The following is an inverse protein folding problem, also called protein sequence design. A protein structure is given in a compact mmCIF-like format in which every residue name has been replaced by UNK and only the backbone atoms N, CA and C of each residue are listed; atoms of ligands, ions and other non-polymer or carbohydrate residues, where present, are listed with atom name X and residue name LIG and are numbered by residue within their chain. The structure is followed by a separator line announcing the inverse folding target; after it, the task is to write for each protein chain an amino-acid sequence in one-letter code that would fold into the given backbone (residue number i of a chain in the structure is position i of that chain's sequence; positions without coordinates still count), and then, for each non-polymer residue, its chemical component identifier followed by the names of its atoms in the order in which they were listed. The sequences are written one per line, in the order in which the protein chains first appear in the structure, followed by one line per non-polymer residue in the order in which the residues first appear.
data_IF_588047220697
#
_entry.id   IF_588047220697
#
_cell.length_a   1.000
_cell.length_b   1.000
_cell.length_c   1.000
_cell.angle_alpha   90.00
_cell.angle_beta   90.00
_cell.angle_gamma   90.00
#
_symmetry.space_group_name_H-M   'P 1'
#
loop_
_entity.id
_entity.type
_entity.pdbx_description
1 polymer ?
#
# COMPACT_ATOMS: atom_id res chain seq x y z
N UNK A 1 -8.43 -17.74 14.35
CA UNK A 1 -8.20 -16.12 14.73
C UNK A 1 -6.51 -15.91 13.89
N UNK A 2 -6.98 -14.71 13.32
CA UNK A 2 -5.87 -14.69 12.03
C UNK A 2 -4.47 -14.58 12.58
N UNK A 3 -4.26 -13.62 13.72
CA UNK A 3 -2.24 -13.34 14.41
C UNK A 3 -2.17 -14.75 15.16
N UNK A 4 -2.80 -15.82 14.95
CA UNK A 4 -2.78 -17.10 15.88
C UNK A 4 -2.40 -18.24 14.64
N UNK A 5 -2.41 -18.13 13.46
CA UNK A 5 -1.89 -18.91 12.64
C UNK A 5 -0.01 -18.52 12.32
N UNK A 6 0.34 -17.82 13.26
CA UNK A 6 1.99 -17.71 13.57
C UNK A 6 2.12 -19.17 13.70
N UNK A 7 1.49 -19.13 15.32
CA UNK A 7 1.12 -20.30 15.92
C UNK A 7 1.53 -21.87 15.40
N UNK A 8 1.34 -22.01 14.44
CA UNK A 8 1.20 -23.26 13.84
C UNK A 8 2.84 -23.47 13.05
N UNK A 9 3.64 -22.82 12.92
CA UNK A 9 5.08 -22.57 12.00
C UNK A 9 5.95 -22.44 13.14
N UNK A 10 6.91 -22.01 12.93
CA UNK A 10 8.12 -21.59 13.28
C UNK A 10 8.40 -19.96 13.65
N UNK A 11 7.70 -19.59 14.54
CA UNK A 11 7.46 -18.12 15.10
C UNK A 11 8.54 -17.23 16.34
N UNK A 12 9.85 -17.87 16.35
CA UNK A 12 11.14 -17.13 17.16
C UNK A 12 11.23 -16.00 16.86
N UNK A 13 11.30 -15.49 17.79
CA UNK A 13 11.52 -13.84 17.08
C UNK A 13 12.29 -13.40 16.29
N UNK A 14 13.64 -14.18 16.44
CA UNK A 14 15.00 -13.58 15.96
C UNK A 14 14.84 -14.21 13.81
N UNK A 15 13.89 -15.33 14.09
CA UNK A 15 13.57 -15.12 13.02
C UNK A 15 12.91 -14.32 11.90
N UNK A 16 12.05 -13.54 12.89
CA UNK A 16 10.88 -12.37 12.14
C UNK A 16 12.21 -11.54 11.75
N UNK A 17 13.13 -10.87 12.66
CA UNK A 17 14.07 -9.67 12.35
C UNK A 17 15.07 -10.31 11.06
N UNK A 18 15.36 -11.91 10.98
CA UNK A 18 16.22 -12.62 10.16
C UNK A 18 15.86 -12.54 8.62
N UNK A 19 14.42 -12.51 8.52
CA UNK A 19 13.26 -12.68 7.58
C UNK A 19 13.26 -11.00 7.11
N UNK A 20 12.55 -10.34 8.30
CA UNK A 20 13.13 -8.93 7.80
C UNK A 20 14.11 -8.46 6.85
N UNK A 21 15.40 -8.36 7.52
CA UNK A 21 16.29 -8.09 6.79
C UNK A 21 16.15 -8.76 5.47
N UNK A 22 16.09 -10.28 5.51
CA UNK A 22 16.07 -10.54 3.73
C UNK A 22 15.35 -10.31 2.94
N UNK A 23 14.10 -9.54 3.17
CA UNK A 23 12.98 -9.43 2.78
C UNK A 23 13.55 -7.87 2.49
N UNK A 24 14.11 -6.93 2.99
CA UNK A 24 14.85 -5.97 2.65
C UNK A 24 16.28 -6.22 1.60
N UNK A 25 16.84 -6.96 1.78
CA UNK A 25 17.50 -7.60 0.38
C UNK A 25 17.04 -7.73 -0.59
N UNK A 26 15.76 -7.97 -0.39
CA UNK A 26 15.09 -8.30 -1.97
C UNK A 26 14.93 -6.96 -2.49
N UNK A 27 14.09 -6.13 -1.82
CA UNK A 27 13.73 -5.00 -2.49
C UNK A 27 14.50 -4.17 -2.48
N UNK A 28 15.97 -4.67 -2.05
CA UNK A 28 17.09 -3.44 -2.45
C UNK A 28 17.64 -3.98 -3.97
N UNK A 29 17.28 -5.55 -4.14
CA UNK A 29 17.72 -6.07 -5.53
C UNK A 29 17.04 -5.92 -6.44
N UNK A 30 15.74 -5.69 -6.05
CA UNK A 30 14.53 -5.48 -7.09
C UNK A 30 14.70 -3.70 -7.28
N UNK A 31 15.44 -3.11 -6.84
CA UNK A 31 15.52 -1.60 -6.59
C UNK A 31 16.82 -1.34 -7.92
N UNK A 32 17.70 -1.84 -7.62
CA UNK A 32 18.68 -1.94 -8.73
C UNK A 32 18.59 -1.05 -9.82
N UNK A 33 17.49 -2.16 -11.06
CA UNK A 33 17.58 -1.41 -12.32
C UNK A 33 16.56 -0.24 -12.36
N UNK A 34 15.99 0.07 -11.35
CA UNK A 34 15.27 1.71 -11.68
C UNK A 34 16.50 2.72 -11.26
N UNK A 35 17.72 2.41 -10.04
CA UNK A 35 18.85 2.83 -9.96
C UNK A 35 19.79 3.11 -10.99
N UNK A 36 20.01 2.06 -11.40
CA UNK A 36 20.71 2.00 -12.26
C UNK A 36 20.24 2.86 -14.01
N UNK A 37 18.77 2.79 -13.85
CA UNK A 37 18.31 3.54 -15.15
C UNK A 37 18.30 5.13 -15.01
N UNK A 38 17.89 5.51 -13.79
CA UNK A 38 18.26 6.79 -13.62
C UNK A 38 19.88 7.74 -13.62
N UNK A 39 20.80 6.46 -12.49
CA UNK A 39 21.54 7.25 -13.11
C UNK A 39 22.87 7.45 -14.79
N UNK A 40 22.41 6.29 -15.27
CA UNK A 40 22.33 5.70 -16.97
C UNK A 40 21.73 7.64 -17.64
N UNK A 41 20.79 8.15 -17.17
CA UNK A 41 19.76 9.00 -17.68
C UNK A 41 20.66 10.39 -17.35
N UNK A 42 20.65 9.99 -15.92
CA UNK A 42 21.42 11.68 -15.39
C UNK A 42 22.58 11.48 -16.33
N UNK A 43 23.50 10.65 -16.22
CA UNK A 43 25.17 11.15 -17.41
C UNK A 43 24.60 11.36 -18.30
N UNK A 44 23.71 10.62 -19.07
CA UNK A 44 23.48 11.29 -20.56
C UNK A 44 22.97 12.59 -20.89
N UNK A 45 22.19 13.38 -19.82
CA UNK A 45 21.52 14.21 -19.48
C UNK A 45 22.69 15.53 -19.21
N UNK A 46 23.85 15.44 -19.36
CA UNK A 46 25.30 15.77 -18.11
C UNK A 46 24.88 16.60 -16.55
N UNK A 47 23.48 16.03 -16.14
CA UNK A 47 23.16 16.48 -14.67
C UNK A 47 24.26 15.72 -13.70
N UNK A 48 25.00 16.41 -12.56
CA UNK A 48 25.40 16.00 -11.24
C UNK A 48 24.76 15.42 -10.47
N UNK A 49 24.84 14.51 -9.97
CA UNK A 49 24.23 13.73 -9.10
C UNK A 49 23.67 14.57 -7.45
N UNK A 50 24.50 15.38 -7.43
CA UNK A 50 23.91 16.39 -6.57
C UNK A 50 23.05 17.43 -6.39
N UNK A 51 22.30 17.67 -7.40
CA UNK A 51 21.65 18.44 -8.43
C UNK A 51 20.21 17.67 -8.81
N UNK A 52 20.17 16.23 -7.98
CA UNK A 52 18.86 15.74 -8.22
C UNK A 52 18.37 15.58 -6.70
N UNK A 53 17.30 16.14 -6.76
CA UNK A 53 16.08 15.96 -5.77
C UNK A 53 15.28 14.89 -6.26
N UNK A 54 13.97 14.95 -5.19
CA UNK A 54 13.79 13.51 -5.46
C UNK A 54 12.09 13.44 -6.72
N UNK A 55 11.60 15.27 -6.83
CA UNK A 55 11.16 15.33 -7.93
C UNK A 55 11.97 15.48 -9.03
N UNK A 56 12.99 15.36 -9.21
CA UNK A 56 13.84 16.19 -10.86
C UNK A 56 14.19 14.58 -10.81
N UNK A 57 14.41 13.45 -10.02
CA UNK A 57 14.74 11.89 -10.57
C UNK A 57 13.28 11.05 -10.52
N UNK A 58 11.92 11.64 -10.21
CA UNK A 58 10.53 11.47 -11.04
C UNK A 58 10.60 11.40 -12.29
N UNK A 59 11.02 12.80 -13.00
CA UNK A 59 11.06 13.15 -14.26
C UNK A 59 11.93 12.51 -14.95
N UNK A 60 12.85 11.93 -14.81
CA UNK A 60 14.25 12.25 -15.26
C UNK A 60 13.66 10.97 -16.48
N UNK A 61 12.99 9.79 -16.25
CA UNK A 61 12.71 8.77 -16.97
C UNK A 61 11.45 8.79 -17.98
N UNK A 62 10.92 8.81 -19.06
CA UNK A 62 9.77 8.45 -19.21
C UNK A 62 8.73 7.62 -18.26
N UNK A 63 7.56 7.92 -18.36
CA UNK A 63 6.63 7.68 -16.87
C UNK A 63 6.49 6.83 -16.88
N UNK A 64 5.90 5.71 -18.17
CA UNK A 64 5.81 4.57 -18.10
C UNK A 64 7.04 3.52 -17.26
N UNK A 65 7.98 3.81 -18.22
CA UNK A 65 9.50 3.38 -17.49
C UNK A 65 9.87 3.57 -16.10
N UNK A 66 9.58 4.76 -16.02
CA UNK A 66 9.92 4.97 -14.32
C UNK A 66 9.09 3.92 -13.65
N UNK A 67 7.29 4.04 -13.66
CA UNK A 67 6.62 3.62 -13.23
C UNK A 67 6.86 1.77 -13.18
N UNK A 68 6.93 1.35 -14.09
CA UNK A 68 7.70 -0.23 -14.33
C UNK A 68 8.51 -0.12 -13.18
N UNK A 69 9.68 0.51 -13.28
CA UNK A 69 11.14 -0.07 -12.87
C UNK A 69 11.21 0.46 -11.02
N UNK A 70 10.41 1.23 -10.79
CA UNK A 70 9.97 1.83 -9.33
C UNK A 70 9.36 0.51 -8.59
N UNK A 71 8.20 -0.25 -9.52
CA UNK A 71 7.07 -1.37 -9.19
C UNK A 71 7.24 -2.44 -9.27
N UNK A 72 8.86 -2.83 -10.09
CA UNK A 72 9.40 -3.70 -9.87
C UNK A 72 10.28 -4.30 -8.40
N UNK A 73 10.75 -3.72 -8.10
CA UNK A 73 11.42 -3.56 -6.89
C UNK A 73 10.47 -4.00 -5.75
N UNK A 74 8.54 -4.02 -5.81
CA UNK A 74 7.93 -4.14 -4.31
C UNK A 74 7.47 -6.09 -4.83
N UNK A 75 7.54 -5.97 -6.29
CA UNK A 75 7.26 -7.31 -6.71
C UNK A 75 8.25 -8.29 -6.39
N UNK A 76 9.64 -7.91 -6.61
CA UNK A 76 10.75 -8.70 -6.26
C UNK A 76 10.44 -8.96 -4.68
N UNK A 77 10.28 -7.50 -3.97
CA UNK A 77 10.19 -8.45 -2.55
C UNK A 77 8.80 -8.83 -2.05
N UNK A 78 7.84 -8.56 -2.80
CA UNK A 78 6.89 -9.59 -2.18
C UNK A 78 7.14 -11.19 -2.47
N UNK A 79 8.56 -11.44 -3.58
CA UNK A 79 8.85 -13.35 -3.96
C UNK A 79 9.28 -13.20 -2.65
N UNK A 80 10.27 -12.13 -2.64
CA UNK A 80 11.46 -12.59 -1.34
C UNK A 80 10.46 -12.61 0.16
N UNK A 81 9.25 -11.71 0.28
CA UNK A 81 8.76 -12.26 1.65
C UNK A 81 7.86 -13.45 1.60
N UNK A 82 7.48 -14.11 0.30
CA UNK A 82 7.00 -15.21 0.10
C UNK A 82 7.91 -16.43 0.06
N UNK A 83 9.30 -16.13 -0.31
CA UNK A 83 10.65 -17.47 -0.06
C UNK A 83 10.62 -17.20 1.36
N UNK A 84 10.88 -16.40 2.40
CA UNK A 84 11.07 -16.21 3.50
C UNK A 84 10.11 -16.59 4.22
N UNK A 85 8.90 -16.62 4.43
CA UNK A 85 7.63 -16.80 4.86
C UNK A 85 7.49 -18.29 4.79
N UNK A 86 7.41 -18.86 3.03
CA UNK A 86 7.42 -20.65 2.99
C UNK A 86 8.88 -21.26 3.42
N UNK A 87 9.99 -20.76 3.22
CA UNK A 87 11.34 -21.64 3.89
C UNK A 87 11.77 -21.24 5.33
N UNK A 88 12.03 -20.24 5.31
CA UNK A 88 12.24 -19.80 6.73
C UNK A 88 10.87 -20.19 8.40
N UNK A 89 10.12 -19.49 8.02
CA UNK A 89 8.94 -19.96 8.73
C UNK A 89 8.45 -21.15 8.55
N UNK A 90 8.32 -21.33 7.82
CA UNK A 90 7.88 -23.04 7.33
C UNK A 90 6.22 -23.06 7.16
N UNK A 91 5.98 -21.11 6.89
CA UNK A 91 4.43 -20.95 6.82
C UNK A 91 3.83 -20.83 5.29
N UNK A 92 2.59 -21.34 5.31
CA UNK A 92 2.00 -21.10 4.51
C UNK A 92 1.96 -19.94 3.73
N UNK A 93 1.53 -19.57 2.44
CA UNK A 93 1.19 -18.14 1.81
C UNK A 93 -0.80 -17.92 2.79
N UNK A 94 -1.23 -19.38 2.45
CA UNK A 94 -2.75 -19.67 2.82
C UNK A 94 -2.94 -18.77 4.39
N UNK A 95 -2.20 -19.19 4.80
CA UNK A 95 -2.07 -18.92 6.60
C UNK A 95 -1.81 -17.31 7.18
N UNK A 96 -1.07 -16.95 6.44
CA UNK A 96 0.12 -15.30 6.11
C UNK A 96 -1.15 -14.72 5.68
N UNK A 97 -1.94 -15.47 4.56
CA UNK A 97 -3.52 -14.16 4.29
C UNK A 97 -4.48 -14.61 4.94
N UNK A 98 -5.16 -15.71 5.89
CA UNK A 98 -6.42 -15.46 6.15
C UNK A 98 -6.39 -16.84 7.20
N UNK A 99 -7.41 -16.52 7.95
CA UNK A 99 -7.13 -17.58 8.80
C UNK A 99 -8.48 -18.93 8.36
N UNK A 100 -9.18 -18.74 7.15
CA UNK A 100 -10.29 -19.23 6.77
C UNK A 100 -9.29 -21.09 6.32
N UNK A 101 -10.31 -21.45 5.88
CA UNK A 101 -9.72 -22.63 5.32
C UNK A 101 -9.34 -22.33 3.65
N UNK A 102 -9.67 -21.37 3.21
CA UNK A 102 -9.20 -21.01 1.95
C UNK A 102 -9.37 -19.76 1.79
N UNK A 103 -8.25 -19.08 0.89
CA UNK A 103 -8.72 -17.56 0.22
C UNK A 103 -9.86 -17.35 0.04
N UNK A 104 -10.82 -16.42 0.65
CA UNK A 104 -12.22 -15.86 0.02
C UNK A 104 -12.17 -14.61 -1.01
N UNK A 105 -11.84 -15.13 -2.24
CA UNK A 105 -11.85 -14.48 -3.52
C UNK A 105 -13.00 -13.14 -3.57
N UNK A 106 -14.15 -13.22 -3.37
CA UNK A 106 -15.10 -12.80 -3.01
C UNK A 106 -14.84 -11.20 -2.24
N UNK A 107 -14.53 -11.42 -0.99
CA UNK A 107 -13.77 -10.04 0.18
C UNK A 107 -12.71 -9.29 -0.72
N UNK A 108 -11.92 -9.78 -1.42
CA UNK A 108 -11.15 -9.49 -2.65
C UNK A 108 -11.80 -8.22 -3.36
N UNK A 109 -12.66 -8.90 -4.21
CA UNK A 109 -13.46 -8.32 -5.59
C UNK A 109 -14.39 -7.20 -5.05
N UNK A 110 -14.76 -7.47 -3.84
CA UNK A 110 -15.72 -6.89 -3.11
C UNK A 110 -15.08 -5.53 -2.86
N UNK A 111 -14.09 -5.17 -2.31
CA UNK A 111 -13.36 -3.96 -1.65
C UNK A 111 -12.60 -3.39 -2.56
N UNK A 112 -12.28 -4.25 -3.70
CA UNK A 112 -11.69 -3.55 -5.11
C UNK A 112 -12.85 -3.01 -6.06
N UNK A 113 -13.83 -3.60 -6.46
CA UNK A 113 -14.45 -3.30 -7.18
C UNK A 113 -15.99 -2.04 -6.28
N UNK A 114 -16.10 -2.13 -5.12
CA UNK A 114 -16.41 -1.11 -4.16
C UNK A 114 -15.85 -0.07 -4.21
N UNK A 115 -14.68 0.07 -4.08
CA UNK A 115 -13.83 1.12 -3.47
C UNK A 115 -13.17 1.84 -4.78
N UNK A 116 -13.12 1.20 -5.86
CA UNK A 116 -12.71 1.63 -7.44
C UNK A 116 -13.92 2.18 -7.99
N UNK A 117 -15.05 2.04 -7.80
CA UNK A 117 -16.45 2.77 -7.96
C UNK A 117 -16.48 4.16 -7.13
N UNK A 118 -16.38 3.83 -6.05
CA UNK A 118 -16.54 4.87 -5.73
C UNK A 118 -14.82 6.51 -5.66
N UNK A 119 -14.10 5.78 -5.93
CA UNK A 119 -13.03 6.91 -5.96
C UNK A 119 -13.10 7.13 -7.88
N UNK A 120 -13.79 6.51 -8.47
CA UNK A 120 -13.71 7.02 -9.89
C UNK A 120 -14.95 7.55 -10.11
N UNK A 121 -16.06 7.60 -8.83
CA UNK A 121 -17.09 8.90 -8.64
C UNK A 121 -16.58 10.09 -7.91
N UNK A 122 -15.75 9.99 -6.79
CA UNK A 122 -14.96 11.08 -6.59
C UNK A 122 -13.99 11.55 -7.39
N UNK A 123 -13.19 11.73 -8.01
CA UNK A 123 -12.37 12.14 -9.12
C UNK A 123 -13.56 12.64 -10.24
N UNK A 124 -14.74 11.88 -10.55
CA UNK A 124 -15.36 12.67 -11.69
C UNK A 124 -15.80 14.00 -10.28
N UNK A 125 -16.52 13.41 -9.81
CA UNK A 125 -17.19 14.87 -8.87
C UNK A 125 -16.26 16.41 -8.69
N UNK A 126 -14.69 15.73 -8.15
CA UNK A 126 -14.01 16.73 -8.20
C UNK A 126 -13.60 17.33 -9.38
N UNK A 127 -13.00 16.07 -10.43
CA UNK A 127 -13.39 17.43 -11.59
C UNK A 127 -14.61 18.22 -12.54
N UNK A 128 -15.57 17.62 -11.83
CA UNK A 128 -17.14 19.07 -12.03
C UNK A 128 -17.06 19.96 -11.19
N UNK A 129 -16.33 19.49 -10.14
CA UNK A 129 -16.17 20.79 -9.35
C UNK A 129 -15.37 21.80 -9.20
N UNK A 130 -14.34 21.68 -9.61
CA UNK A 130 -13.43 22.58 -10.38
C UNK A 130 -12.55 22.09 -11.15
N UNK A 131 -12.73 22.39 -12.85
CA UNK A 131 -12.36 21.93 -13.56
C UNK A 131 -10.90 22.34 -13.95
N UNK A 132 -11.02 23.50 -13.57
CA UNK A 132 -9.86 24.36 -14.07
C UNK A 132 -8.67 23.93 -13.32
N UNK A 133 -8.61 23.32 -12.13
CA UNK A 133 -7.79 21.97 -11.55
C UNK A 133 -7.15 21.11 -12.40
N UNK A 134 -7.46 20.81 -13.35
CA UNK A 134 -7.44 19.61 -14.58
C UNK A 134 -7.05 20.15 -16.10
N UNK A 135 -6.08 18.67 -16.18
CA UNK A 135 -5.58 19.17 -17.86
C UNK A 135 -6.05 17.56 -18.43
N UNK A 136 -6.73 17.47 -19.26
CA UNK A 136 -7.14 16.14 -19.70
C UNK A 136 -5.73 16.05 -20.75
N UNK A 137 -5.06 14.91 -20.46
CA UNK A 137 -3.59 14.20 -20.42
C UNK A 137 -4.05 13.04 -21.11
N UNK A 138 -5.01 12.56 -21.78
CA UNK A 138 -4.90 11.46 -22.49
C UNK A 138 -4.51 11.23 -23.77
N UNK A 139 -3.46 10.31 -23.83
CA UNK A 139 -2.92 9.93 -24.99
C UNK A 139 -3.03 8.37 -25.24
N UNK A 140 -3.48 7.85 -26.45
CA UNK A 140 -4.01 6.31 -26.52
C UNK A 140 -2.88 5.15 -26.35
N UNK A 141 -1.88 5.75 -27.08
CA UNK A 141 -0.44 5.05 -26.91
C UNK A 141 0.34 4.48 -25.40
N UNK A 142 0.63 5.67 -25.03
CA UNK A 142 1.21 5.96 -23.28
C UNK A 142 0.19 5.26 -22.62
N UNK A 143 -1.03 5.96 -22.62
CA UNK A 143 -2.18 4.82 -21.73
C UNK A 143 -2.58 3.72 -21.78
N UNK A 144 -2.44 2.82 -22.86
CA UNK A 144 -2.24 1.69 -23.09
C UNK A 144 -1.11 0.89 -22.35
N UNK A 145 -0.02 1.18 -21.95
CA UNK A 145 1.24 1.12 -22.00
C UNK A 145 0.70 0.95 -20.67
N UNK A 146 0.27 2.49 -19.70
CA UNK A 146 0.44 2.21 -18.22
C UNK A 146 -0.66 1.49 -17.82
N UNK A 147 -1.89 0.74 -18.55
CA UNK A 147 -2.91 0.13 -18.09
C UNK A 147 -2.20 -1.08 -18.17
N UNK A 148 -1.67 -1.77 -19.08
CA UNK A 148 -0.65 -2.62 -19.16
C UNK A 148 0.37 -3.12 -17.79
N UNK A 149 1.12 -2.16 -17.79
CA UNK A 149 1.77 -1.82 -16.27
C UNK A 149 1.07 -2.02 -14.92
N UNK A 150 0.19 -0.74 -14.99
CA UNK A 150 -0.41 -0.52 -13.72
C UNK A 150 -1.58 -1.97 -13.27
N UNK A 151 -2.09 -2.73 -14.00
CA UNK A 151 -2.88 -4.18 -13.72
C UNK A 151 -2.33 -4.98 -13.21
N UNK A 152 -1.30 -5.05 -13.75
CA UNK A 152 -0.22 -6.33 -13.55
C UNK A 152 0.97 -5.80 -11.96
N UNK A 153 1.42 -4.74 -11.85
CA UNK A 153 2.19 -4.54 -11.09
C UNK A 153 1.77 -3.49 -9.66
N UNK A 154 0.78 -3.07 -9.84
CA UNK A 154 0.04 -2.01 -8.76
C UNK A 154 -0.43 -2.54 -7.67
N UNK A 155 -1.31 -4.20 -8.28
CA UNK A 155 -1.63 -4.91 -7.08
C UNK A 155 -0.12 -6.00 -6.39
N UNK A 156 0.95 -6.14 -7.60
CA UNK A 156 1.76 -6.78 -6.14
C UNK A 156 2.66 -5.66 -5.69
N UNK A 157 2.55 -4.24 -6.07
CA UNK A 157 3.17 -3.63 -4.98
C UNK A 157 2.38 -3.29 -3.52
N UNK A 158 1.04 -3.54 -4.20
CA UNK A 158 0.25 -3.06 -2.76
C UNK A 158 0.04 -4.39 -2.06
N UNK A 159 0.37 -5.61 -2.39
CA UNK A 159 0.11 -7.00 -2.07
C UNK A 159 1.39 -7.02 -1.28
N UNK A 160 2.45 -6.61 -1.46
CA UNK A 160 4.01 -6.42 -0.63
C UNK A 160 3.21 -5.99 0.36
N UNK A 161 2.84 -4.71 0.20
CA UNK A 161 2.88 -3.79 1.27
C UNK A 161 1.93 -4.51 2.59
N UNK A 162 1.00 -4.87 1.95
CA UNK A 162 -0.04 -5.43 2.61
C UNK A 162 0.20 -7.03 3.39
N UNK A 163 0.77 -7.67 3.13
CA UNK A 163 1.38 -9.22 3.30
C UNK A 163 2.97 -8.57 3.89
N UNK A 164 3.71 -7.23 4.11
CA UNK A 164 4.39 -6.86 4.81
C UNK A 164 4.36 -6.40 6.09
N UNK A 165 2.77 -5.61 6.15
CA UNK A 165 2.58 -5.08 7.39
C UNK A 165 1.57 -5.66 8.18
N UNK A 166 0.47 -6.25 7.38
CA UNK A 166 -0.55 -7.14 7.86
C UNK A 166 -0.40 -8.15 8.21
N UNK A 167 0.17 -8.70 7.40
CA UNK A 167 0.64 -10.25 7.05
C UNK A 167 1.54 -10.22 8.44
N UNK A 168 2.83 -10.38 7.56
CA UNK A 168 4.08 -10.81 8.01
C UNK A 168 4.60 -9.99 9.97
N UNK A 169 4.88 -8.63 9.45
CA UNK A 169 4.72 -7.88 10.92
C UNK A 169 3.74 -8.08 12.19
N UNK A 170 2.86 -7.54 11.49
CA UNK A 170 1.55 -7.91 12.37
C UNK A 170 1.02 -9.12 13.04
N UNK A 171 1.65 -10.51 12.59
CA UNK A 171 1.20 -11.92 12.93
C UNK A 171 2.81 -12.00 14.19
N UNK A 172 3.92 -11.48 13.86
CA UNK A 172 4.91 -11.92 14.39
C UNK A 172 4.89 -10.82 15.83
N UNK A 173 4.09 -9.82 15.22
CA UNK A 173 4.60 -8.38 16.74
C UNK A 173 3.78 -9.02 17.62
N UNK A 174 2.31 -9.63 17.00
CA UNK A 174 1.44 -10.49 17.52
C UNK A 174 1.25 -11.47 18.64
N UNK A 175 2.83 -12.45 18.20
CA UNK A 175 2.84 -13.34 18.84
C UNK A 175 3.60 -12.89 19.79
N UNK A 176 4.53 -12.20 19.41
CA UNK A 176 5.81 -12.05 20.66
C UNK A 176 5.62 -10.98 21.86
N UNK A 177 4.28 -10.23 21.38
CA UNK A 177 3.75 -9.29 22.49
C UNK A 177 2.19 -10.04 23.44
N UNK A 178 2.18 -10.59 22.77
CA UNK A 178 0.62 -11.88 23.07
C UNK A 178 -0.44 -11.11 23.33
N UNK A 179 -0.49 -9.89 22.29
CA UNK A 179 -1.82 -9.26 22.23
C UNK A 179 -2.26 -8.32 20.76
N UNK A 180 -3.25 -8.12 20.17
CA UNK A 180 -3.66 -7.58 18.83
C UNK A 180 -3.14 -6.30 18.49
N UNK A 181 -3.47 -5.11 19.85
CA UNK A 181 -3.44 -3.55 19.71
C UNK A 181 -1.85 -3.46 19.45
N UNK A 182 -0.83 -3.66 20.03
CA UNK A 182 0.51 -3.16 19.68
C UNK A 182 0.90 -3.66 18.02
N UNK A 183 0.83 -4.92 17.69
CA UNK A 183 1.19 -5.20 16.11
C UNK A 183 0.01 -3.92 15.69
N UNK A 184 -1.20 -3.88 15.90
CA UNK A 184 -1.90 -2.61 15.12
C UNK A 184 -1.40 -1.59 14.98
N UNK A 185 -0.94 -0.74 16.21
CA UNK A 185 -0.52 -0.03 16.34
C UNK A 185 0.89 0.17 14.99
N UNK A 186 2.29 -0.62 16.43
CA UNK A 186 3.45 -0.65 15.05
C UNK A 186 3.62 -0.98 13.57
N UNK A 187 2.69 -1.36 13.07
CA UNK A 187 2.27 -1.78 11.82
C UNK A 187 1.63 -0.30 11.56
N UNK A 188 0.76 0.24 11.77
CA UNK A 188 -0.01 1.40 11.07
C UNK A 188 1.00 2.57 10.61
N UNK A 189 1.58 2.76 12.03
CA UNK A 189 3.02 4.16 12.28
C UNK A 189 3.71 3.64 11.20
N UNK A 190 4.73 2.40 11.44
CA UNK A 190 5.61 1.91 10.70
C UNK A 190 4.76 2.31 8.71
N UNK A 191 3.76 1.78 8.62
CA UNK A 191 3.30 2.12 7.45
C UNK A 191 3.49 3.82 6.95
N UNK A 192 2.60 4.48 7.65
CA UNK A 192 3.07 6.14 7.47
C UNK A 192 4.35 6.31 7.15
N UNK A 193 5.24 5.75 8.35
CA UNK A 193 6.27 6.68 8.32
C UNK A 193 7.48 6.27 7.09
N UNK A 194 7.06 5.14 6.82
CA UNK A 194 7.65 4.66 5.47
C UNK A 194 7.36 5.77 4.34
N UNK A 195 6.13 6.36 4.53
CA UNK A 195 6.10 7.71 3.11
C UNK A 195 7.17 8.90 3.45
N UNK A 196 7.55 9.08 4.67
CA UNK A 196 7.89 10.52 5.20
C UNK A 196 8.95 10.80 4.00
N UNK A 197 9.40 9.96 3.01
CA UNK A 197 10.77 10.32 2.18
C UNK A 197 9.75 10.48 0.59
N UNK A 198 8.38 10.48 0.27
CA UNK A 198 7.27 10.70 -0.73
C UNK A 198 7.80 12.76 -0.89
N UNK A 199 7.58 12.61 -2.06
CA UNK A 199 7.32 14.13 -2.74
C UNK A 199 6.64 14.50 -2.44
N UNK A 200 5.26 14.19 -1.88
CA UNK A 200 4.27 14.34 -1.38
C UNK A 200 4.12 15.51 -0.34
N UNK A 201 5.45 15.06 0.82
CA UNK A 201 5.72 15.48 1.77
C UNK A 201 6.15 16.80 1.71
N UNK A 202 7.24 16.78 1.07
CA UNK A 202 7.93 18.02 0.64
C UNK A 202 7.02 18.86 0.46
N UNK A 203 5.55 18.45 -0.49
CA UNK A 203 4.55 19.86 -1.06
C UNK A 203 3.43 20.29 0.07
N UNK A 204 3.05 19.18 0.59
CA UNK A 204 1.83 19.51 1.74
C UNK A 204 2.61 19.26 3.36
N UNK A 205 3.64 18.99 3.73
CA UNK A 205 4.01 19.09 4.89
C UNK A 205 3.74 17.64 5.74
N UNK A 206 4.67 17.89 6.84
CA UNK A 206 4.36 16.51 7.81
C UNK A 206 2.72 16.04 7.94
N UNK A 207 1.90 16.71 8.03
CA UNK A 207 0.30 16.51 8.28
C UNK A 207 -0.08 15.60 7.42
N UNK A 208 0.03 15.42 6.22
CA UNK A 208 0.35 13.99 5.49
C UNK A 208 0.26 13.29 6.31
N UNK A 209 0.90 12.73 7.18
CA UNK A 209 1.80 11.83 7.60
C UNK A 209 0.48 11.19 8.71
N UNK A 210 -0.67 11.97 8.64
CA UNK A 210 -1.84 11.77 9.25
C UNK A 210 -2.39 10.94 8.20
N UNK A 211 -2.82 10.81 7.85
CA UNK A 211 -3.61 10.68 6.23
C UNK A 211 -2.92 9.07 6.21
N UNK A 212 -1.59 9.04 5.74
CA UNK A 212 -0.64 7.52 5.94
C UNK A 212 -1.05 6.92 6.85
N UNK A 213 -0.63 6.87 8.20
CA UNK A 213 -0.78 6.91 9.86
C UNK A 213 -2.37 6.13 9.90
N UNK A 214 -3.23 6.94 9.28
CA UNK A 214 -4.33 6.42 9.37
C UNK A 214 -4.99 5.44 8.48
N UNK A 215 -4.71 5.27 7.10
CA UNK A 215 -4.92 4.47 6.24
C UNK A 215 -4.11 3.05 7.14
N UNK A 216 -3.06 3.61 7.50
CA UNK A 216 -2.49 2.19 8.20
C UNK A 216 -3.63 1.75 9.27
N UNK A 217 -3.90 2.65 10.35
CA UNK A 217 -5.05 1.98 11.25
C UNK A 217 -5.92 1.22 10.46
N UNK A 218 -6.66 1.99 9.18
CA UNK A 218 -7.90 1.74 8.76
C UNK A 218 -7.77 -0.09 7.88
N UNK A 219 -6.66 0.05 7.52
CA UNK A 219 -6.38 -1.51 6.99
C UNK A 219 -5.96 -2.47 8.07
N UNK A 220 -5.03 -2.14 8.57
CA UNK A 220 -4.99 -3.04 10.08
C UNK A 220 -6.26 -3.01 10.60
N UNK A 221 -7.32 -2.21 10.92
CA UNK A 221 -8.49 -3.04 11.56
C UNK A 221 -9.38 -3.42 10.58
N UNK A 222 -9.72 -3.66 9.17
CA UNK A 222 -10.10 -4.01 8.62
C UNK A 222 -9.57 -5.47 8.51
N UNK A 223 -8.31 -5.91 8.75
CA UNK A 223 -7.56 -7.06 8.39
C UNK A 223 -7.93 -8.05 9.99
N UNK A 224 -8.09 -7.05 10.92
CA UNK A 224 -8.06 -7.70 12.17
C UNK A 224 -9.58 -8.10 12.44
N UNK A 225 -10.56 -7.15 12.25
CA UNK A 225 -11.90 -7.57 12.02
C UNK A 225 -12.78 -8.92 11.22
N UNK A 226 -11.72 -8.51 10.41
CA UNK A 226 -12.32 -9.29 8.99
C UNK A 226 -11.62 -11.24 9.05
N UNK A 227 -10.16 -10.69 9.90
CA UNK A 227 -9.63 -12.24 10.29
C UNK A 227 -8.62 -13.24 9.06
N UNK A 228 -8.18 -11.81 7.96
CA UNK A 228 -7.62 -12.14 6.89
C UNK A 228 -7.30 -10.90 6.50
N UNK A 229 -6.69 -10.94 5.34
CA UNK A 229 -5.90 -9.32 4.43
C UNK A 229 -6.80 -9.46 3.12
N UNK A 230 -7.64 -10.01 2.59
CA UNK A 230 -8.37 -10.51 1.41
C UNK A 230 -9.52 -8.62 1.15
N UNK A 231 -10.00 -8.20 2.35
CA UNK A 231 -10.31 -6.88 2.30
C UNK A 231 -9.58 -5.88 1.82
N UNK A 232 -8.31 -5.26 2.96
CA UNK A 232 -7.26 -4.78 2.40
C UNK A 232 -6.69 -4.60 1.31
N UNK A 233 -6.17 -5.76 0.86
CA UNK A 233 -5.52 -5.88 -0.57
C UNK A 233 -6.28 -5.75 -1.56
N UNK A 234 -7.91 -6.06 -0.92
CA UNK A 234 -9.08 -5.67 -2.69
C UNK A 234 -8.67 -3.57 -2.41
N UNK A 235 -8.83 -3.60 -1.27
CA UNK A 235 -9.03 -1.73 -1.28
C UNK A 235 -7.60 -1.34 -1.70
N UNK A 236 -6.65 -1.52 -1.15
CA UNK A 236 -5.36 -0.96 -1.32
C UNK A 236 -4.79 -0.90 -3.21
N UNK A 237 -5.05 -2.39 -3.50
CA UNK A 237 -5.12 -2.38 -5.13
C UNK A 237 -5.80 -1.67 -5.67
N UNK A 238 -7.16 -1.59 -5.26
CA UNK A 238 -7.96 -0.64 -6.17
C UNK A 238 -7.72 0.41 -5.92
N UNK A 239 -7.63 1.26 -4.54
CA UNK A 239 -6.89 2.32 -4.63
C UNK A 239 -5.53 3.25 -5.35
N UNK A 240 -4.80 2.19 -5.53
CA UNK A 240 -3.42 2.80 -6.00
C UNK A 240 -3.78 2.32 -7.54
N UNK A 241 -4.64 1.64 -8.11
CA UNK A 241 -4.72 1.10 -9.45
C UNK A 241 -5.89 2.76 -9.94
N UNK A 242 -6.94 2.65 -9.37
CA UNK A 242 -7.52 3.88 -10.22
C UNK A 242 -7.04 5.13 -10.23
N UNK A 243 -6.42 5.35 -8.77
CA UNK A 243 -5.74 6.85 -8.67
C UNK A 243 -4.76 6.61 -9.73
N UNK A 244 -3.62 5.77 -9.79
CA UNK A 244 -2.50 6.10 -11.09
C UNK A 244 -3.22 5.74 -12.83
N UNK A 245 -4.38 5.06 -12.85
CA UNK A 245 -5.31 5.33 -14.13
C UNK A 245 -5.88 6.87 -14.09
N UNK A 246 -6.55 7.30 -13.35
CA UNK A 246 -7.31 8.56 -13.67
C UNK A 246 -6.40 10.28 -13.33
N UNK A 247 -5.58 9.85 -12.12
CA UNK A 247 -5.25 11.19 -12.19
C UNK A 247 -3.64 11.06 -11.74
N UNK A 248 -3.06 12.27 -12.18
CA UNK A 248 -1.21 12.18 -11.66
C UNK A 248 -1.13 13.71 -11.52
N UNK A 249 -0.18 14.05 -10.51
CA UNK A 249 0.48 15.20 -10.66
C UNK A 249 1.71 15.66 -10.56
N UNK A 250 2.64 16.70 -10.78
CA UNK A 250 3.97 16.82 -10.85
C UNK A 250 4.91 16.14 -9.89
N UNK A 251 3.96 16.46 -8.47
CA UNK A 251 4.26 16.37 -7.15
C UNK A 251 4.27 14.97 -6.92
N UNK A 252 3.88 14.09 -7.25
CA UNK A 252 3.43 12.93 -6.56
C UNK A 252 4.34 11.93 -6.73
N UNK A 253 4.72 10.81 -5.80
CA UNK A 253 5.37 9.59 -6.05
C UNK A 253 5.08 8.36 -7.61
N UNK A 254 3.78 8.59 -8.09
CA UNK A 254 3.02 8.14 -9.20
C UNK A 254 3.01 9.05 -9.95
N UNK A 255 3.68 9.47 -10.87
CA UNK A 255 3.82 10.51 -11.93
C UNK A 255 3.49 9.53 -13.45
N UNK A 256 2.48 9.31 -13.98
CA UNK A 256 1.78 8.68 -14.86
C UNK A 256 1.09 9.42 -15.99
N UNK A 257 0.93 8.56 -17.08
CA UNK A 257 0.32 8.84 -18.02
C UNK A 257 -1.24 8.70 -18.07
N UNK A 258 -2.02 9.07 -16.83
CA UNK A 258 -2.94 9.05 -16.79
C UNK A 258 -4.00 10.03 -17.47
N UNK A 259 -5.46 9.79 -17.37
CA UNK A 259 -6.72 10.32 -18.24
C UNK A 259 -6.21 11.79 -17.87
N UNK A 260 -6.27 12.22 -16.38
CA UNK A 260 -6.14 13.81 -15.82
C UNK A 260 -4.81 13.96 -15.52
N UNK A 261 -4.55 14.95 -15.71
CA UNK A 261 -3.61 15.39 -14.61
C UNK A 261 -3.76 16.87 -14.00
N UNK A 262 -3.62 16.86 -12.50
CA UNK A 262 -3.98 17.82 -11.77
C UNK A 262 -2.99 18.88 -11.70
N UNK A 263 -3.16 20.44 -12.12
CA UNK A 263 -2.29 21.64 -11.93
C UNK A 263 -3.12 22.28 -11.02
N UNK A 264 -2.83 22.15 -9.96
CA UNK A 264 -3.99 22.79 -8.92
C UNK A 264 -2.33 23.25 -8.02
N UNK A 265 -2.50 24.51 -7.61
CA UNK A 265 -1.47 24.31 -6.67
C UNK A 265 -1.81 23.42 -5.44
N UNK A 266 -0.52 22.90 -5.00
CA UNK A 266 -1.06 21.36 -3.64
C UNK A 266 -1.38 22.66 -2.72
N UNK A 267 -2.20 22.95 -1.90
CA UNK A 267 -2.79 23.16 -0.85
C UNK A 267 -3.60 22.66 0.00
N UNK A 268 -3.32 21.71 0.21
CA UNK A 268 -4.40 20.14 0.76
C UNK A 268 -4.80 21.94 2.01
N UNK A 269 -6.24 21.64 2.09
CA UNK A 269 -6.95 22.50 3.67
C UNK A 269 -6.78 20.86 4.93
N UNK A 270 -6.55 21.53 5.75
CA UNK A 270 -6.85 19.91 6.33
C UNK A 270 -7.47 19.49 6.92
N UNK A 271 -8.62 19.78 6.07
CA UNK A 271 -9.94 19.14 6.30
C UNK A 271 -10.02 18.29 5.39
N UNK A 272 -9.52 17.89 3.95
CA UNK A 272 -9.16 17.06 3.28
C UNK A 272 -8.27 15.79 3.42
N UNK A 273 -7.50 15.74 4.06
CA UNK A 273 -6.21 14.84 5.32
C UNK A 273 -7.56 14.29 6.22
N UNK A 274 -7.95 15.11 7.31
CA UNK A 274 -9.21 14.55 8.43
C UNK A 274 -9.64 14.08 7.69
N UNK A 275 -10.60 14.05 6.67
CA UNK A 275 -11.86 13.79 6.21
C UNK A 275 -11.40 12.41 6.31
N UNK A 276 -10.68 12.03 5.07
CA UNK A 276 -10.22 10.53 4.79
C UNK A 276 -10.18 9.82 6.11
N UNK A 277 -9.87 10.52 7.01
CA UNK A 277 -9.55 9.45 8.08
C UNK A 277 -11.01 9.47 9.13
N UNK A 278 -11.29 10.58 9.22
CA UNK A 278 -12.43 10.76 10.33
C UNK A 278 -13.48 10.29 9.78
N UNK A 279 -13.65 10.39 8.29
CA UNK A 279 -15.35 10.21 8.15
C UNK A 279 -14.89 9.17 7.20
N UNK A 280 -14.56 9.23 6.06
CA UNK A 280 -14.17 8.24 5.18
C UNK A 280 -14.04 7.01 5.29
N UNK A 281 -13.13 6.37 6.23
CA UNK A 281 -12.91 5.07 6.61
C UNK A 281 -13.51 4.71 7.95
N UNK A 282 -13.96 5.70 8.50
CA UNK A 282 -15.34 5.04 9.79
C UNK A 282 -16.21 4.46 9.01
N UNK A 283 -16.82 5.31 7.54
CA UNK A 283 -18.05 4.90 7.15
C UNK A 283 -17.68 3.48 6.29
N UNK A 284 -16.78 3.26 5.41
CA UNK A 284 -15.84 2.08 4.93
C UNK A 284 -15.61 1.07 6.21
N UNK A 285 -15.43 1.30 7.41
CA UNK A 285 -15.58 0.10 8.59
C UNK A 285 -16.87 -0.57 8.68
N UNK A 286 -17.42 0.76 9.03
CA UNK A 286 -19.09 0.46 9.13
C UNK A 286 -20.07 -0.51 7.99
N UNK A 287 -19.56 -0.17 6.64
CA UNK A 287 -20.13 -0.80 5.74
C UNK A 287 -19.53 -2.16 5.72
N UNK A 288 -18.19 -1.92 5.69
CA UNK A 288 -17.97 -4.05 5.74
C UNK A 288 -18.40 -4.66 7.27
N UNK A 289 -18.41 -3.88 8.46
CA UNK A 289 -19.18 -4.15 9.50
C UNK A 289 -20.24 -5.12 9.60
N UNK A 290 -21.12 -4.28 8.64
CA UNK A 290 -22.41 -4.52 8.30
C UNK A 290 -22.55 -6.17 7.53
N UNK A 291 -21.62 -5.70 5.98
CA UNK A 291 -21.59 -6.45 5.06
C UNK A 291 -20.90 -8.14 5.14
N UNK A 292 -19.79 -8.07 6.42
CA UNK A 292 -19.75 -9.51 7.21
C UNK A 292 -20.14 -9.22 8.35
N UNK A 293 -21.28 -9.30 9.30
CA UNK A 293 -21.46 -9.29 10.83
C UNK A 293 -20.25 -8.97 11.70
N UNK A 294 -19.40 -8.38 11.50
CA UNK A 294 -18.48 -8.37 12.36
C UNK A 294 -19.02 -8.11 13.60
N UNK A 295 -18.46 -8.80 14.63
CA UNK A 295 -18.64 -9.22 16.19
C UNK A 295 -17.70 -8.95 17.46
N UNK A 296 -17.71 -8.73 18.29
CA UNK A 296 -16.69 -9.01 19.37
C UNK A 296 -15.35 -7.45 19.25
N UNK A 297 -15.90 -6.87 19.09
CA UNK A 297 -14.77 -5.90 18.57
C UNK A 297 -13.54 -5.36 19.60
N UNK A 298 -14.28 -5.46 21.22
CA UNK A 298 -12.94 -5.16 21.44
C UNK A 298 -12.05 -6.51 22.00
N UNK A 299 -12.51 -7.88 21.91
CA UNK A 299 -11.58 -8.78 21.83
C UNK A 299 -10.64 -9.01 20.50
N UNK A 300 -11.16 -8.79 19.01
CA UNK A 300 -10.96 -8.88 18.13
C UNK A 300 -9.57 -7.58 17.58
N UNK A 301 -9.54 -6.33 17.96
CA UNK A 301 -8.92 -5.49 18.05
C UNK A 301 -7.76 -5.12 19.42
N UNK A 302 -8.24 -5.53 20.43
CA UNK A 302 -7.60 -5.47 21.87
C UNK A 302 -7.61 -6.69 22.73
N UNK A 303 -7.39 -7.89 22.52
CA UNK A 303 -8.09 -9.13 23.01
C UNK A 303 -6.71 -9.65 22.83
N UNK A 304 -6.00 -10.68 23.65
CA UNK A 304 -5.27 -11.82 24.28
C UNK A 304 -4.85 -12.06 22.42
N UNK A 305 -3.54 -12.86 22.17
CA UNK A 305 -2.71 -13.71 21.27
C UNK A 305 -2.10 -14.86 22.54
N UNK A 306 -2.61 -16.02 22.72
CA UNK A 306 -2.52 -16.60 23.09
C UNK A 306 -2.51 -18.21 22.58
N UNK A 307 -1.90 -18.77 23.22
CA UNK A 307 -1.40 -20.60 21.80
C UNK A 307 -2.11 -21.20 22.34
N UNK A 308 -3.48 -22.07 21.73
CA UNK A 308 -4.21 -22.42 22.28
C UNK A 308 -3.41 -23.94 22.62
N UNK A 309 -3.80 -24.46 23.62
CA UNK A 309 -3.46 -25.59 24.47
C UNK A 309 -3.31 -26.94 24.02
#
# INVERSE_FOLDING_TARGET
MYIKQAFKNKHDWWLYLAGLVLIVIAVILGQIPHTVALFAKALQSGLELGELDPNKMMQLLESNLNLFLMLLSFAVGLLGLFVVVKFLHKQSIKSLTTSRSKIDWKRFWFAFLFWGFISVIMIMIDYQCSPENYVFNFELKPFLILVAIAVVLVPLQTSFEEYLFRGYLMQGIGVICKNKWVPLIVTSVLFGMLHIANPEIDKLGYVLLVHYIGTGFFLGIITLMDEGLELALGFHAANNLFTALLVTADWTAFQTNSIFRDISDPDIGTFEIFSSVLIIYPILIFIFAKVYKWTDWKNRLLGPVIKDA
#
